data_IF_525789000880
#
_entry.id   IF_525789000880
#
_cell.length_a   1.000
_cell.length_b   1.000
_cell.length_c   1.000
_cell.angle_alpha   90.00
_cell.angle_beta   90.00
_cell.angle_gamma   90.00
#
_symmetry.space_group_name_H-M   'P 1'
#
loop_
_entity.id
_entity.type
_entity.pdbx_description
1 polymer ?
#
# COMPACT_ATOMS: atom_id res chain seq x y z
N UNK A 1 -2.07 -12.22 -2.97
CA UNK A 1 -1.26 -11.49 -3.15
C UNK A 1 -2.76 -10.91 -1.87
N UNK A 2 -2.07 -10.52 -0.63
CA UNK A 2 -2.94 -9.69 0.18
C UNK A 2 -2.53 -8.04 0.76
N UNK A 3 -3.71 -7.32 0.37
CA UNK A 3 -2.99 -5.75 0.74
C UNK A 3 -1.99 -5.58 2.10
N UNK A 4 -2.28 -6.45 3.27
CA UNK A 4 -1.39 -6.33 4.54
C UNK A 4 0.04 -6.85 4.10
N UNK A 5 0.22 -7.75 2.98
CA UNK A 5 1.56 -8.20 2.53
C UNK A 5 2.29 -7.43 1.75
N UNK A 6 1.34 -6.94 0.50
CA UNK A 6 2.07 -5.43 -0.29
C UNK A 6 2.35 -4.45 0.55
N UNK A 7 1.52 -3.73 1.51
CA UNK A 7 1.94 -2.69 2.57
C UNK A 7 2.98 -2.75 2.69
N UNK A 8 3.48 -4.15 3.72
CA UNK A 8 5.06 -4.53 4.07
C UNK A 8 5.64 -4.23 3.07
N UNK A 9 5.69 -4.87 1.87
CA UNK A 9 6.37 -4.15 0.98
C UNK A 9 6.76 -3.33 1.04
N UNK A 10 5.36 -2.33 -0.01
CA UNK A 10 5.87 -1.30 -0.04
C UNK A 10 6.95 -0.73 0.83
N UNK A 11 6.48 -0.36 2.20
CA UNK A 11 7.32 -0.22 3.25
C UNK A 11 8.91 -0.23 3.49
N UNK A 12 9.00 -1.70 3.02
CA UNK A 12 10.28 -2.34 3.41
C UNK A 12 11.17 -1.95 1.73
N UNK A 13 10.42 -1.70 0.16
CA UNK A 13 10.90 -1.08 -1.02
C UNK A 13 11.45 0.72 -0.27
N UNK A 14 10.64 1.10 0.48
CA UNK A 14 11.00 2.19 0.75
C UNK A 14 12.01 2.79 1.56
N UNK A 15 12.83 1.69 2.25
CA UNK A 15 13.71 1.78 3.55
C UNK A 15 12.67 2.37 4.90
N UNK A 16 11.75 2.42 4.93
CA UNK A 16 11.20 2.88 6.51
C UNK A 16 11.16 1.72 7.35
N UNK A 17 11.09 2.00 8.64
CA UNK A 17 10.91 1.30 9.69
C UNK A 17 9.14 1.43 9.80
N UNK A 18 8.52 0.35 10.63
CA UNK A 18 6.81 0.27 11.21
C UNK A 18 7.12 1.75 12.21
N UNK A 19 7.70 1.72 12.79
CA UNK A 19 8.36 3.45 13.59
C UNK A 19 7.88 4.50 12.86
N UNK A 20 8.71 4.70 11.89
CA UNK A 20 8.42 5.64 11.03
C UNK A 20 7.66 5.98 10.01
N UNK A 21 6.84 4.79 9.82
CA UNK A 21 5.81 4.99 9.19
C UNK A 21 4.73 5.68 9.70
N UNK A 22 4.34 5.04 11.04
CA UNK A 22 3.51 5.19 12.00
C UNK A 22 3.49 6.85 12.48
N UNK A 23 4.64 7.27 13.15
CA UNK A 23 4.76 8.63 12.73
C UNK A 23 4.43 9.75 11.82
N UNK A 24 5.02 9.34 10.68
CA UNK A 24 4.76 10.00 9.74
C UNK A 24 3.28 10.22 9.20
N UNK A 25 2.53 9.04 9.03
CA UNK A 25 0.75 9.23 9.11
C UNK A 25 0.67 9.29 10.21
N UNK A 26 1.05 9.65 11.06
CA UNK A 26 0.23 10.04 13.05
C UNK A 26 -0.55 9.09 13.86
N UNK A 27 -0.01 7.75 13.83
CA UNK A 27 -0.47 6.83 14.32
C UNK A 27 0.62 6.02 15.65
N UNK A 28 -0.07 5.28 16.04
CA UNK A 28 1.07 4.62 16.93
C UNK A 28 1.65 3.29 15.97
N UNK A 29 3.04 2.83 16.37
CA UNK A 29 3.77 2.07 15.85
C UNK A 29 2.95 0.80 16.18
N UNK A 30 2.24 0.08 17.35
CA UNK A 30 1.44 -1.03 17.36
C UNK A 30 -0.07 -1.00 16.09
N UNK A 31 -0.34 0.12 16.07
CA UNK A 31 -1.62 0.86 15.29
C UNK A 31 -1.13 -0.05 13.78
N UNK A 32 -0.11 0.56 13.30
CA UNK A 32 0.29 0.23 12.04
C UNK A 32 0.97 -1.02 11.77
N UNK A 33 1.44 -1.82 12.96
CA UNK A 33 1.43 -3.28 12.74
C UNK A 33 1.00 -3.92 12.64
N UNK A 34 -0.34 -3.40 13.40
CA UNK A 34 -1.86 -4.67 12.58
C UNK A 34 -2.29 -4.13 11.84
N UNK A 35 -1.80 -3.31 10.47
CA UNK A 35 -2.37 -3.04 9.34
C UNK A 35 -1.21 -4.69 8.62
N UNK A 36 0.32 -4.32 8.97
CA UNK A 36 1.05 -5.72 8.20
C UNK A 36 0.69 -6.85 8.49
N UNK A 37 -0.18 -6.85 9.82
CA UNK A 37 -0.35 -8.14 9.97
C UNK A 37 -2.24 -8.57 9.83
N UNK A 38 -2.26 -7.67 8.95
CA UNK A 38 -3.92 -7.79 8.83
C UNK A 38 -5.32 -7.71 9.80
N UNK A 39 -4.90 -7.57 10.97
CA UNK A 39 -5.88 -7.49 11.89
C UNK A 39 -6.62 -6.19 12.55
N UNK A 40 -6.20 -5.31 11.32
CA UNK A 40 -6.67 -4.46 11.07
C UNK A 40 -6.56 -3.48 9.64
N UNK A 41 -7.15 -2.16 9.47
CA UNK A 41 -7.34 -1.84 8.08
C UNK A 41 -7.33 -0.36 8.06
N UNK A 42 -6.42 0.65 7.48
CA UNK A 42 -6.63 1.62 7.51
C UNK A 42 -7.58 2.29 6.59
N UNK A 43 -8.40 3.38 6.96
CA UNK A 43 -9.23 4.32 6.58
C UNK A 43 -8.44 4.68 4.89
N UNK A 44 -9.44 5.33 4.65
CA UNK A 44 -9.59 5.94 2.93
C UNK A 44 -8.15 6.64 3.06
N UNK A 45 -8.32 7.97 4.20
CA UNK A 45 -7.49 8.85 4.07
C UNK A 45 -6.18 8.17 4.57
N UNK A 46 -5.85 7.33 5.51
CA UNK A 46 -4.40 6.75 5.49
C UNK A 46 -4.08 5.73 4.52
N UNK A 47 -5.08 5.75 3.73
CA UNK A 47 -4.87 4.58 2.78
C UNK A 47 -4.04 5.65 1.56
N UNK A 48 -4.89 6.68 1.21
CA UNK A 48 -4.44 7.71 0.26
C UNK A 48 -3.22 7.88 0.38
N UNK A 49 -2.43 8.65 1.76
CA UNK A 49 -1.50 8.98 2.77
C UNK A 49 0.07 8.07 2.52
N UNK A 50 -0.71 6.62 2.54
CA UNK A 50 0.23 5.86 2.21
C UNK A 50 0.59 5.20 0.84
N UNK A 51 -0.16 5.51 -0.17
CA UNK A 51 -0.03 5.50 -1.47
C UNK A 51 1.02 6.45 -1.84
N UNK A 52 0.48 7.87 -1.31
CA UNK A 52 1.80 9.12 -1.87
C UNK A 52 3.03 8.28 -1.38
N UNK A 53 2.95 8.00 0.36
CA UNK A 53 4.01 8.32 0.69
C UNK A 53 5.19 7.37 0.07
N UNK A 54 4.59 5.76 -0.01
CA UNK A 54 5.76 4.79 -0.47
C UNK A 54 5.85 4.98 -2.27
N UNK A 55 5.34 6.46 -3.27
CA UNK A 55 5.14 6.53 -4.35
C UNK A 55 4.49 5.24 -5.22
N UNK A 56 3.83 4.76 -4.68
CA UNK A 56 2.46 3.80 -5.54
C UNK A 56 1.32 4.00 -5.63
N UNK A 57 0.50 3.04 -6.21
CA UNK A 57 -0.67 3.55 -6.46
C UNK A 57 -1.59 2.94 -5.84
N UNK A 58 -2.77 2.99 -5.74
CA UNK A 58 -3.66 2.45 -5.04
C UNK A 58 -3.92 1.31 -5.26
N UNK A 59 -4.45 1.14 -6.55
CA UNK A 59 -4.58 -0.32 -7.27
C UNK A 59 -3.26 -1.56 -6.71
N UNK A 60 -2.26 -0.90 -7.27
CA UNK A 60 -0.85 -1.72 -6.20
C UNK A 60 -0.89 -2.00 -5.12
N UNK A 61 -1.35 -1.08 -3.97
CA UNK A 61 -1.50 -1.86 -2.65
C UNK A 61 -2.96 -2.75 -2.16
N UNK A 62 -3.71 -2.38 -3.26
CA UNK A 62 -5.23 -3.02 -2.97
C UNK A 62 -4.83 -4.44 -3.72
N UNK A 63 -4.11 -4.60 -4.40
CA UNK A 63 -3.09 -6.12 -5.53
C UNK A 63 -4.50 -6.09 -6.41
N UNK A 64 -4.47 -5.21 -7.25
CA UNK A 64 -5.65 -4.55 -8.41
C UNK A 64 -4.51 -4.73 -9.20
N UNK A 65 -3.40 -4.71 -9.41
CA UNK A 65 -2.33 -4.37 -10.49
C UNK A 65 -2.72 -5.59 -11.57
N UNK A 66 -3.13 -7.19 -10.90
CA UNK A 66 -2.95 -7.90 -12.31
C UNK A 66 -4.33 -7.97 -12.51
N UNK A 67 -4.88 -7.21 -12.22
CA UNK A 67 -6.68 -6.91 -13.03
C UNK A 67 -5.95 -5.66 -13.69
N UNK A 68 -5.59 -5.10 -13.90
CA UNK A 68 -5.32 -4.03 -14.28
C UNK A 68 -4.25 -4.29 -15.94
N UNK A 69 -2.90 -5.58 -15.28
CA UNK A 69 -2.60 -6.09 -16.50
C UNK A 69 -3.43 -6.86 -17.59
N UNK A 70 -4.53 -7.79 -16.48
CA UNK A 70 -5.38 -8.82 -17.72
C UNK A 70 -6.50 -8.37 -18.84
N UNK A 71 -6.60 -6.98 -18.44
CA UNK A 71 -7.69 -5.85 -18.81
C UNK A 71 -7.02 -4.70 -19.92
N UNK A 72 -5.52 -4.68 -20.00
CA UNK A 72 -5.10 -3.92 -20.55
C UNK A 72 -5.18 -4.46 -22.65
N UNK A 73 -6.07 -3.80 -22.94
CA UNK A 73 -6.22 -3.33 -24.06
C UNK A 73 -5.23 -2.23 -24.68
N UNK A 74 -4.34 -3.53 -24.99
CA UNK A 74 -3.56 -2.91 -26.41
C UNK A 74 -4.34 -2.27 -27.10
N UNK A 75 -4.42 -0.75 -27.05
CA UNK A 75 -4.80 0.51 -27.71
C UNK A 75 -3.75 0.10 -29.07
N UNK A 76 -3.92 -0.60 -30.03
CA UNK A 76 -3.33 -0.85 -31.55
C UNK A 76 -2.65 0.35 -31.48
N UNK A 77 -1.35 1.04 -31.20
CA UNK A 77 -1.09 2.03 -31.97
C UNK A 77 -0.86 2.13 -33.76
N UNK A 78 -0.87 2.68 -34.15
CA UNK A 78 -1.73 3.14 -35.65
C UNK A 78 -0.59 2.18 -36.33
#
# INVERSE_FOLDING_TARGET
MSFNKRLKEARQSSGKTQKETAEIIGMTPNAYQKYELGTSEPNLTKLVILADMFNVSLDYLLCRDDFIKSHEVYADEH
#
